data_IF_507013289892
#
_entry.id   IF_507013289892
#
_cell.length_a   1.000
_cell.length_b   1.000
_cell.length_c   1.000
_cell.angle_alpha   90.00
_cell.angle_beta   90.00
_cell.angle_gamma   90.00
#
_symmetry.space_group_name_H-M   'P 1'
#
loop_
_entity.id
_entity.type
_entity.pdbx_description
1 polymer ?
#
# COMPACT_ATOMS: atom_id res chain seq x y z
N UNK A 1 -63.51 -35.16 1.73
CA UNK A 1 -62.04 -35.76 2.22
C UNK A 1 -61.32 -34.47 1.44
N UNK A 2 -60.48 -33.60 1.47
CA UNK A 2 -59.98 -32.39 0.84
C UNK A 2 -59.13 -31.98 1.75
N UNK A 3 -57.70 -31.83 1.90
CA UNK A 3 -56.82 -31.22 2.79
C UNK A 3 -55.72 -30.59 1.78
N UNK A 4 -56.04 -29.12 2.12
CA UNK A 4 -55.26 -28.15 1.63
C UNK A 4 -53.82 -28.29 1.77
N UNK A 5 -52.92 -28.50 1.23
CA UNK A 5 -51.22 -28.83 1.58
C UNK A 5 -50.81 -26.99 1.25
N UNK A 6 -50.47 -26.44 2.11
CA UNK A 6 -50.48 -24.59 2.10
C UNK A 6 -49.23 -24.25 3.13
N UNK A 7 -48.06 -25.71 3.06
CA UNK A 7 -46.49 -25.20 3.84
C UNK A 7 -45.73 -25.21 3.47
N UNK A 8 -45.50 -25.30 1.92
CA UNK A 8 -44.66 -25.57 1.11
C UNK A 8 -44.01 -24.05 0.45
N UNK A 9 -44.90 -22.58 1.18
CA UNK A 9 -44.51 -21.47 0.66
C UNK A 9 -43.89 -20.63 1.75
N UNK A 10 -44.22 -20.90 2.85
CA UNK A 10 -43.35 -20.30 4.45
C UNK A 10 -42.00 -20.47 4.34
N UNK A 11 -41.76 -22.03 4.35
CA UNK A 11 -40.29 -22.06 4.86
C UNK A 11 -39.36 -21.58 3.59
N UNK A 12 -39.66 -21.63 2.09
CA UNK A 12 -38.83 -20.78 1.15
C UNK A 12 -38.77 -19.70 1.59
N UNK A 13 -39.74 -18.36 2.00
CA UNK A 13 -39.81 -17.39 2.24
C UNK A 13 -38.93 -17.06 3.72
N UNK A 14 -38.56 -17.63 4.42
CA UNK A 14 -37.46 -17.72 5.69
C UNK A 14 -36.16 -18.49 5.34
N UNK A 15 -35.88 -19.04 4.26
CA UNK A 15 -34.79 -19.15 3.70
C UNK A 15 -34.46 -18.05 3.21
N UNK A 16 -35.02 -17.12 2.02
CA UNK A 16 -34.39 -16.24 1.39
C UNK A 16 -34.27 -15.40 2.54
N UNK A 17 -35.19 -15.22 3.93
CA UNK A 17 -34.88 -13.92 4.37
C UNK A 17 -33.18 -14.50 5.35
N UNK A 18 -33.59 -15.66 5.48
CA UNK A 18 -32.02 -16.23 6.42
C UNK A 18 -31.02 -15.86 5.60
N UNK A 19 -31.29 -15.76 4.51
CA UNK A 19 -29.93 -15.79 3.14
C UNK A 19 -29.42 -14.17 3.11
N UNK A 20 -30.67 -13.68 3.14
CA UNK A 20 -30.46 -12.28 3.01
C UNK A 20 -29.63 -11.77 4.14
N UNK A 21 -30.12 -11.93 5.37
CA UNK A 21 -29.45 -11.85 6.62
C UNK A 21 -28.46 -11.81 6.35
N UNK A 22 -27.73 -13.42 6.40
CA UNK A 22 -26.17 -13.92 6.30
C UNK A 22 -25.55 -13.00 5.56
N UNK A 23 -25.78 -12.71 3.90
CA UNK A 23 -25.39 -11.73 3.05
C UNK A 23 -25.22 -10.64 3.64
N UNK A 24 -26.17 -9.62 3.89
CA UNK A 24 -25.90 -8.55 4.86
C UNK A 24 -24.81 -8.51 5.82
N UNK A 25 -24.65 -9.19 6.89
CA UNK A 25 -24.09 -9.81 8.45
C UNK A 25 -22.53 -9.96 7.42
N UNK A 26 -22.14 -10.65 6.50
CA UNK A 26 -20.71 -10.38 5.91
C UNK A 26 -20.70 -9.67 5.32
N UNK A 27 -21.63 -8.82 4.38
CA UNK A 27 -21.37 -7.45 3.33
C UNK A 27 -20.50 -6.21 4.93
N UNK A 28 -20.86 -6.46 5.48
CA UNK A 28 -21.01 -5.50 6.23
C UNK A 28 -19.62 -5.59 7.38
N UNK A 29 -18.81 -6.96 7.14
CA UNK A 29 -17.51 -6.98 7.83
C UNK A 29 -16.50 -6.92 6.62
N UNK A 30 -16.76 -6.63 5.17
CA UNK A 30 -16.02 -6.42 3.76
C UNK A 30 -14.94 -5.38 4.49
N UNK A 31 -13.85 -5.45 4.85
CA UNK A 31 -12.96 -4.52 4.43
C UNK A 31 -12.18 -4.25 2.93
N UNK A 32 -12.17 -2.42 3.27
CA UNK A 32 -11.89 -2.19 1.49
C UNK A 32 -10.56 -2.74 1.96
N UNK A 33 -10.30 -3.58 0.61
CA UNK A 33 -8.79 -3.52 0.09
C UNK A 33 -8.45 -2.47 -0.49
N UNK A 34 -7.11 -1.84 -0.04
CA UNK A 34 -6.24 -1.08 -0.55
C UNK A 34 -5.87 -1.90 -1.44
N UNK A 35 -5.73 -1.86 -2.68
CA UNK A 35 -4.65 -2.70 -3.68
C UNK A 35 -3.37 -1.76 -4.77
N UNK A 36 -3.18 -0.55 -3.24
CA UNK A 36 -1.67 -0.32 -3.72
C UNK A 36 -0.90 0.03 -2.54
N UNK A 37 0.19 -0.16 -2.54
CA UNK A 37 1.33 0.15 -1.27
C UNK A 37 1.50 1.19 -1.20
N UNK A 38 1.01 1.81 -0.23
CA UNK A 38 1.19 3.37 0.04
C UNK A 38 1.76 3.60 1.38
N UNK A 39 3.42 4.71 1.37
CA UNK A 39 4.29 4.88 2.29
C UNK A 39 3.69 5.67 3.63
N UNK A 40 3.78 4.60 4.49
CA UNK A 40 3.34 4.73 5.98
C UNK A 40 4.91 5.72 6.94
N UNK A 41 5.62 5.41 6.81
CA UNK A 41 6.93 6.26 7.16
C UNK A 41 7.69 6.13 6.10
N UNK A 42 8.41 7.63 6.18
CA UNK A 42 9.56 7.52 5.18
C UNK A 42 10.84 8.27 6.42
N UNK A 43 12.09 7.87 6.14
CA UNK A 43 13.28 8.75 6.27
C UNK A 43 13.98 8.78 5.66
N UNK A 44 14.81 10.46 5.69
CA UNK A 44 13.82 11.66 6.08
C UNK A 44 12.69 11.47 5.93
N UNK A 45 11.97 12.53 7.22
CA UNK A 45 10.77 12.56 6.64
C UNK A 45 10.32 13.46 5.50
N UNK A 46 9.26 13.63 5.00
CA UNK A 46 9.04 14.45 3.97
C UNK A 46 9.06 16.12 4.42
N UNK A 47 9.78 16.44 3.55
CA UNK A 47 9.75 18.62 3.63
C UNK A 47 10.77 18.61 4.74
N UNK A 48 11.83 17.49 5.07
CA UNK A 48 12.84 17.67 6.47
C UNK A 48 14.01 18.27 5.93
N UNK A 49 14.40 19.31 6.34
CA UNK A 49 15.52 20.05 6.07
C UNK A 49 16.90 19.70 7.25
N UNK A 50 17.95 19.06 6.34
CA UNK A 50 18.62 18.58 7.03
C UNK A 50 20.37 19.59 6.66
N UNK A 51 20.87 19.45 7.62
CA UNK A 51 22.32 20.16 7.90
C UNK A 51 23.35 19.38 6.51
N UNK A 52 23.58 18.18 6.86
CA UNK A 52 24.14 17.43 5.83
C UNK A 52 23.34 16.35 4.99
N UNK A 53 23.96 16.05 3.78
CA UNK A 53 23.23 15.40 2.56
C UNK A 53 22.95 14.00 3.52
N UNK A 54 21.76 13.07 3.13
CA UNK A 54 21.82 12.09 4.05
C UNK A 54 22.26 10.99 2.66
N UNK A 55 23.04 9.89 3.41
CA UNK A 55 23.24 8.93 2.01
C UNK A 55 22.77 7.53 1.95
N UNK A 56 21.23 7.89 2.69
CA UNK A 56 20.31 6.55 2.55
C UNK A 56 18.74 7.44 2.48
N UNK A 57 18.00 6.78 1.61
CA UNK A 57 16.46 6.91 1.90
C UNK A 57 15.55 5.31 2.44
N UNK A 58 14.67 5.74 3.06
CA UNK A 58 14.47 4.75 3.63
C UNK A 58 12.44 4.67 4.05
N UNK A 59 11.81 3.61 3.30
CA UNK A 59 10.59 3.58 2.86
C UNK A 59 9.68 2.21 3.76
N UNK A 60 8.71 3.15 4.34
CA UNK A 60 7.99 1.62 4.96
C UNK A 60 6.73 1.53 4.09
N UNK A 61 5.88 0.48 4.05
CA UNK A 61 4.82 0.90 3.29
C UNK A 61 3.86 -0.17 4.02
N UNK A 62 2.02 -0.08 4.37
CA UNK A 62 1.18 -0.16 4.38
C UNK A 62 0.91 -1.76 4.45
N UNK A 63 1.51 -2.31 2.94
CA UNK A 63 1.50 -3.40 2.71
C UNK A 63 2.99 -4.36 2.22
N UNK A 64 3.34 -5.70 1.86
CA UNK A 64 4.14 -6.15 1.66
C UNK A 64 4.92 -5.72 -0.17
N UNK A 65 5.68 -5.66 -0.19
CA UNK A 65 6.52 -5.02 -1.53
C UNK A 65 7.30 -5.94 -2.24
N UNK A 66 7.77 -6.14 -3.40
CA UNK A 66 9.21 -6.58 -4.28
C UNK A 66 9.91 -5.82 -3.99
N UNK A 67 10.98 -5.41 -3.59
CA UNK A 67 11.94 -4.74 -3.74
C UNK A 67 12.91 -4.23 -5.30
N UNK A 68 13.24 -5.93 -5.81
CA UNK A 68 13.55 -6.17 -7.06
C UNK A 68 12.84 -5.33 -8.03
N UNK A 69 11.28 -5.06 -7.47
CA UNK A 69 10.63 -4.57 -9.11
C UNK A 69 10.21 -3.06 -8.90
N UNK A 70 10.98 -2.39 -7.72
CA UNK A 70 10.19 -1.03 -6.68
C UNK A 70 11.56 -0.02 -8.04
N UNK A 71 11.16 0.87 -8.14
CA UNK A 71 11.99 1.94 -8.77
C UNK A 71 12.14 3.37 -7.65
N UNK A 72 13.01 3.70 -7.41
CA UNK A 72 13.33 5.22 -7.05
C UNK A 72 13.82 5.73 -8.11
N UNK A 73 13.69 7.45 -8.35
CA UNK A 73 13.73 8.20 -8.98
C UNK A 73 14.53 9.75 -7.63
N UNK A 74 15.55 10.28 -7.80
CA UNK A 74 15.86 11.31 -7.49
C UNK A 74 15.86 12.86 -7.87
N UNK A 75 15.33 13.85 -8.14
CA UNK A 75 15.36 14.73 -8.81
C UNK A 75 15.50 15.50 -8.21
N UNK A 76 16.65 16.60 -8.84
CA UNK A 76 16.91 18.25 -8.20
C UNK A 76 15.64 19.33 -8.60
N UNK A 77 16.06 20.60 -8.00
CA UNK A 77 15.04 21.88 -7.82
C UNK A 77 15.35 22.19 -9.05
N UNK A 78 16.07 21.66 -10.07
CA UNK A 78 15.99 22.12 -11.36
C UNK A 78 14.97 20.93 -12.82
N UNK A 79 14.40 19.93 -11.35
CA UNK A 79 14.08 19.00 -12.23
C UNK A 79 15.19 17.82 -13.09
N UNK A 80 15.93 18.07 -13.00
CA UNK A 80 17.39 16.90 -13.21
C UNK A 80 17.20 15.82 -12.54
N UNK A 81 17.17 14.53 -12.92
CA UNK A 81 17.22 13.23 -12.34
C UNK A 81 18.58 12.64 -11.84
N UNK A 82 18.95 12.46 -10.46
CA UNK A 82 20.31 12.17 -10.23
C UNK A 82 20.66 11.04 -10.24
N UNK A 83 21.64 10.94 -10.79
CA UNK A 83 22.70 9.45 -11.14
C UNK A 83 22.77 8.78 -10.31
N UNK A 84 22.96 7.76 -10.24
CA UNK A 84 23.27 6.83 -9.39
C UNK A 84 23.08 6.42 -7.85
N UNK A 85 21.52 6.67 -8.11
CA UNK A 85 20.87 6.36 -7.09
C UNK A 85 20.25 4.88 -7.53
N UNK A 86 20.22 4.10 -6.20
CA UNK A 86 20.40 2.50 -5.68
C UNK A 86 19.04 1.95 -4.82
N UNK A 87 18.27 1.35 -5.60
CA UNK A 87 17.38 0.77 -4.79
C UNK A 87 18.07 -0.67 -4.01
N UNK A 88 17.43 -0.88 -3.15
CA UNK A 88 18.56 -2.58 -2.35
C UNK A 88 17.12 -3.42 -2.70
N UNK A 89 17.87 -4.80 -3.10
CA UNK A 89 17.30 -5.29 -3.75
C UNK A 89 16.23 -6.72 -2.85
N UNK A 90 16.49 -6.08 -1.77
CA UNK A 90 16.07 -6.79 -0.37
C UNK A 90 15.44 -5.58 0.61
N UNK A 91 14.08 -5.65 1.58
CA UNK A 91 14.34 -5.10 2.37
C UNK A 91 15.25 -4.90 3.63
N UNK A 92 15.38 -4.19 4.51
CA UNK A 92 15.94 -4.31 5.69
C UNK A 92 15.18 -5.55 6.95
N UNK A 93 16.09 -5.61 7.73
CA UNK A 93 15.28 -6.14 9.00
C UNK A 93 14.32 -5.60 9.54
N UNK A 94 13.99 -4.34 9.36
CA UNK A 94 12.58 -3.81 9.70
C UNK A 94 11.66 -3.44 8.87
N UNK A 95 12.52 -3.68 7.62
CA UNK A 95 11.07 -3.80 7.19
C UNK A 95 10.73 -2.97 5.88
N UNK A 96 12.05 -1.77 5.82
CA UNK A 96 12.46 -0.92 4.88
C UNK A 96 12.92 -1.13 3.78
N UNK A 97 12.14 -0.59 2.45
CA UNK A 97 13.27 -0.15 1.41
C UNK A 97 14.19 0.91 1.31
N UNK A 98 15.14 0.36 1.67
CA UNK A 98 16.16 1.47 1.48
C UNK A 98 17.11 1.54 0.15
N UNK A 99 17.40 2.86 0.03
CA UNK A 99 17.58 3.52 -1.56
C UNK A 99 19.06 4.58 -0.98
N UNK A 100 20.36 3.51 -1.76
CA UNK A 100 21.06 4.16 -1.64
C UNK A 100 21.37 5.55 -2.43
N UNK A 101 22.07 6.68 -1.79
CA UNK A 101 22.08 8.03 -2.42
C UNK A 101 23.52 8.20 -2.95
N UNK A 102 23.97 8.93 -3.93
CA UNK A 102 25.23 9.54 -4.27
C UNK A 102 25.27 10.65 -2.93
N UNK A 103 26.75 11.10 -3.25
CA UNK A 103 26.83 12.29 -2.90
C UNK A 103 26.22 13.58 -3.21
N UNK A 104 25.18 14.31 -2.41
CA UNK A 104 24.02 14.99 -2.93
C UNK A 104 24.66 16.70 -2.51
N UNK A 105 24.86 17.51 -3.74
CA UNK A 105 24.75 18.92 -3.87
C UNK A 105 23.87 19.70 -2.54
N UNK A 106 24.19 20.93 -1.75
CA UNK A 106 23.25 21.16 -1.34
C UNK A 106 21.76 22.20 -1.87
N UNK A 107 20.59 21.44 -1.88
CA UNK A 107 19.38 21.71 -2.06
C UNK A 107 18.51 20.97 -2.22
N UNK A 108 17.29 21.38 -2.89
CA UNK A 108 15.83 20.65 -2.50
C UNK A 108 15.81 19.55 -3.64
N UNK A 109 15.44 18.51 -2.94
CA UNK A 109 15.44 17.36 -3.46
C UNK A 109 13.70 16.35 -3.88
N UNK A 110 13.15 16.08 -4.77
CA UNK A 110 12.09 15.75 -4.99
C UNK A 110 12.53 14.07 -5.09
N UNK A 111 11.61 13.02 -4.11
CA UNK A 111 11.75 11.25 -4.54
C UNK A 111 10.24 11.25 -5.19
N UNK A 112 10.97 10.55 -6.12
CA UNK A 112 9.64 10.12 -7.23
C UNK A 112 9.59 8.19 -6.84
N UNK A 113 8.77 7.46 -6.28
CA UNK A 113 8.88 5.89 -6.23
C UNK A 113 7.67 5.36 -7.24
N UNK A 114 7.78 4.04 -7.45
CA UNK A 114 6.97 2.89 -8.15
C UNK A 114 7.36 2.20 -7.25
N UNK A 115 6.50 0.83 -6.76
CA UNK A 115 6.33 0.21 -5.75
C UNK A 115 5.41 -0.99 -6.69
N UNK A 116 5.96 -2.46 -6.47
CA UNK A 116 4.90 -3.44 -6.59
C UNK A 116 5.06 -4.02 -5.45
N UNK A 117 3.46 -4.47 -5.10
CA UNK A 117 2.30 -4.90 -3.87
C UNK A 117 1.79 -6.54 -4.60
#
# INVERSE_FOLDING_TARGET
MFKPKSTLCSHKFHLLWALCSLVLLFGLTAKAAQAHADIIRAEPIDGQVLENAPTQLRFWFNEPILPQFSLVQLVDDANRPVANVQVQPQLSADGALVVTLPDLAPGAYTVMWRVLS
#
